data_IF_021834396083
#
_entry.id   IF_021834396083
#
_cell.length_a   1.000
_cell.length_b   1.000
_cell.length_c   1.000
_cell.angle_alpha   90.00
_cell.angle_beta   90.00
_cell.angle_gamma   90.00
#
_symmetry.space_group_name_H-M   'P 1'
#
loop_
_entity.id
_entity.type
_entity.pdbx_description
1 polymer ?
#
# COMPACT_ATOMS: atom_id res chain seq x y z
N UNK A 1 -40.72 -1.13 40.20
CA UNK A 1 -39.26 -0.65 40.43
C UNK A 1 -38.65 0.18 39.61
N UNK A 2 -38.40 1.67 40.03
CA UNK A 2 -38.09 2.36 38.92
C UNK A 2 -36.76 2.19 38.76
N UNK A 3 -35.53 1.85 38.02
CA UNK A 3 -34.50 1.79 37.52
C UNK A 3 -34.02 3.22 37.74
N UNK A 4 -33.23 3.67 38.46
CA UNK A 4 -32.93 4.56 38.34
C UNK A 4 -31.80 5.72 37.24
N UNK A 5 -32.31 6.21 36.46
CA UNK A 5 -32.16 6.97 35.40
C UNK A 5 -30.80 7.95 35.47
N UNK A 6 -31.49 8.44 36.64
CA UNK A 6 -29.88 9.76 37.10
C UNK A 6 -28.58 8.97 37.31
N UNK A 7 -28.11 7.83 37.88
CA UNK A 7 -27.31 7.18 38.09
C UNK A 7 -26.98 6.52 36.43
N UNK A 8 -27.30 6.85 35.56
CA UNK A 8 -26.76 5.77 34.52
C UNK A 8 -25.84 7.05 33.88
N UNK A 9 -27.27 8.47 33.47
CA UNK A 9 -26.53 9.32 33.06
C UNK A 9 -25.19 9.91 33.68
N UNK A 10 -25.00 10.04 34.65
CA UNK A 10 -23.80 10.41 35.50
C UNK A 10 -22.38 9.12 35.01
N UNK A 11 -22.87 8.20 34.84
CA UNK A 11 -21.92 7.18 34.60
C UNK A 11 -21.47 7.06 33.17
N UNK A 12 -22.86 7.26 32.60
CA UNK A 12 -22.18 7.70 31.23
C UNK A 12 -21.59 9.00 30.53
N UNK A 13 -22.01 10.47 31.50
CA UNK A 13 -20.61 11.49 31.60
C UNK A 13 -19.74 11.45 32.07
N UNK A 14 -19.49 10.91 33.38
CA UNK A 14 -17.86 10.38 33.75
C UNK A 14 -16.89 9.61 32.42
N UNK A 15 -18.31 8.54 32.26
CA UNK A 15 -17.37 7.69 30.60
C UNK A 15 -17.15 8.21 29.56
N UNK A 16 -17.33 9.96 28.83
CA UNK A 16 -17.34 10.39 27.89
C UNK A 16 -16.27 11.53 28.35
N UNK A 17 -16.16 12.01 29.61
CA UNK A 17 -14.99 12.72 29.68
C UNK A 17 -13.76 12.03 29.84
N UNK A 18 -13.80 10.55 30.55
CA UNK A 18 -12.34 10.20 30.68
C UNK A 18 -12.04 9.75 29.33
N UNK A 19 -13.15 9.20 28.60
CA UNK A 19 -12.60 9.24 27.00
C UNK A 19 -11.87 10.32 26.27
N UNK A 20 -12.79 11.26 26.35
CA UNK A 20 -12.22 12.82 25.97
C UNK A 20 -10.90 12.97 26.27
N UNK A 21 -10.29 12.57 27.46
CA UNK A 21 -9.15 13.16 28.33
C UNK A 21 -8.61 12.06 27.63
N UNK A 22 -8.30 11.04 27.30
CA UNK A 22 -8.00 10.23 27.26
C UNK A 22 -7.36 10.22 25.34
N UNK A 23 -8.37 10.45 24.62
CA UNK A 23 -8.12 11.04 23.35
C UNK A 23 -6.99 12.23 23.21
N UNK A 24 -7.24 13.47 24.08
CA UNK A 24 -6.35 14.25 24.66
C UNK A 24 -5.20 13.96 24.53
N UNK A 25 -5.33 12.91 25.55
CA UNK A 25 -3.34 12.84 25.80
C UNK A 25 -2.80 12.47 24.91
N UNK A 26 -3.55 11.25 24.66
CA UNK A 26 -2.65 10.50 23.50
C UNK A 26 -2.06 11.46 22.32
N UNK A 27 -2.52 12.59 21.92
CA UNK A 27 -2.24 13.38 20.64
C UNK A 27 -0.71 14.06 21.37
N UNK A 28 -0.21 13.69 22.89
CA UNK A 28 0.90 14.38 23.41
C UNK A 28 2.04 13.21 22.68
N UNK A 29 1.87 12.02 22.20
CA UNK A 29 2.98 10.59 22.41
C UNK A 29 3.36 11.22 20.65
N UNK A 30 4.67 11.41 20.61
CA UNK A 30 4.92 11.96 19.24
C UNK A 30 5.56 11.01 18.06
N UNK A 31 5.27 9.82 18.50
CA UNK A 31 4.78 8.88 17.10
C UNK A 31 3.98 9.45 16.56
N UNK A 32 4.17 9.04 15.00
CA UNK A 32 3.29 9.39 13.50
C UNK A 32 3.48 11.01 13.83
N UNK A 33 3.72 11.83 14.26
CA UNK A 33 3.71 13.22 13.93
C UNK A 33 4.54 13.59 12.72
N UNK A 34 5.79 12.93 12.42
CA UNK A 34 6.83 13.03 11.84
C UNK A 34 6.84 12.42 10.43
N UNK A 35 5.84 13.36 9.29
CA UNK A 35 5.36 12.78 7.92
C UNK A 35 6.30 13.58 6.68
N UNK A 36 7.67 13.30 7.15
CA UNK A 36 8.31 14.72 6.04
C UNK A 36 8.90 12.76 5.05
N UNK A 37 9.09 13.86 4.27
CA UNK A 37 9.14 12.69 2.97
C UNK A 37 10.84 12.17 2.76
N UNK A 38 11.90 11.79 2.97
CA UNK A 38 13.05 11.54 2.38
C UNK A 38 12.92 11.81 1.18
N UNK A 39 14.51 12.22 0.46
CA UNK A 39 14.39 12.24 -0.70
C UNK A 39 14.29 11.29 -1.77
N UNK A 40 14.41 11.48 -2.91
CA UNK A 40 13.80 10.95 -4.08
C UNK A 40 15.59 10.46 -4.48
N UNK A 41 15.61 9.19 -4.58
CA UNK A 41 16.89 8.56 -5.57
C UNK A 41 16.84 8.28 -6.72
N UNK A 42 15.98 6.85 -6.98
CA UNK A 42 15.77 6.26 -8.56
C UNK A 42 14.75 5.56 -7.97
N UNK A 43 13.78 5.59 -9.43
CA UNK A 43 12.55 4.71 -9.80
C UNK A 43 12.60 3.80 -10.69
N UNK A 44 12.31 2.44 -10.67
CA UNK A 44 12.68 1.26 -11.88
C UNK A 44 12.57 1.84 -13.13
N UNK A 45 13.10 1.10 -14.12
CA UNK A 45 12.73 1.67 -15.67
C UNK A 45 11.44 0.99 -16.21
N UNK A 46 10.46 1.73 -15.77
CA UNK A 46 9.30 1.30 -16.23
C UNK A 46 9.24 1.08 -17.69
N UNK A 47 8.18 0.08 -17.60
CA UNK A 47 7.85 -1.13 -18.90
C UNK A 47 7.29 0.23 -19.79
N UNK A 48 6.70 1.40 -19.43
CA UNK A 48 5.70 2.05 -20.14
C UNK A 48 5.01 3.52 -19.19
N UNK A 49 4.85 4.38 -19.66
CA UNK A 49 4.64 6.02 -18.70
C UNK A 49 2.98 5.59 -18.15
N UNK A 50 2.36 4.69 -18.89
CA UNK A 50 0.99 4.09 -18.26
C UNK A 50 1.37 3.61 -16.93
N UNK A 51 2.25 2.40 -16.74
CA UNK A 51 2.30 1.25 -15.90
C UNK A 51 2.85 2.45 -14.79
N UNK A 52 3.75 3.08 -14.55
CA UNK A 52 4.11 4.67 -13.41
C UNK A 52 3.19 5.09 -13.35
N UNK A 53 2.40 5.43 -14.40
CA UNK A 53 1.01 6.03 -13.80
C UNK A 53 0.23 5.66 -12.77
N UNK A 54 -0.14 4.73 -13.08
CA UNK A 54 -0.99 3.22 -12.29
C UNK A 54 -0.06 3.11 -11.14
N UNK A 55 1.33 2.60 -10.75
CA UNK A 55 2.05 2.67 -9.94
C UNK A 55 1.83 4.02 -8.91
N UNK A 56 1.72 5.21 -9.59
CA UNK A 56 2.09 5.96 -8.93
C UNK A 56 0.57 6.79 -7.79
N UNK A 57 -0.45 6.24 -8.93
CA UNK A 57 -1.90 6.49 -8.51
C UNK A 57 -2.26 5.20 -7.04
N UNK A 58 -1.71 4.16 -7.37
CA UNK A 58 -2.38 3.06 -6.08
C UNK A 58 -1.17 2.69 -5.11
N UNK A 59 0.31 2.85 -5.63
CA UNK A 59 1.41 2.48 -4.49
C UNK A 59 2.39 3.40 -3.83
N UNK A 60 2.42 4.79 -4.89
CA UNK A 60 3.41 5.74 -4.14
C UNK A 60 2.87 5.62 -2.61
N UNK A 61 1.90 6.19 -2.03
CA UNK A 61 1.43 6.47 -1.03
C UNK A 61 1.97 6.08 0.24
N UNK A 62 2.33 4.47 -0.04
CA UNK A 62 2.95 3.74 0.72
C UNK A 62 4.61 3.31 0.78
N UNK A 63 4.85 3.04 -1.04
CA UNK A 63 5.90 2.40 -1.34
C UNK A 63 6.48 3.19 -1.99
N UNK A 64 6.44 4.34 -1.28
CA UNK A 64 7.62 5.83 -2.13
C UNK A 64 7.93 6.82 -1.21
N UNK A 65 8.71 7.39 -1.39
CA UNK A 65 9.66 8.72 -0.77
C UNK A 65 8.25 9.80 -1.31
N UNK A 66 7.66 10.08 -2.27
CA UNK A 66 6.52 10.78 -2.63
C UNK A 66 5.21 10.09 -2.08
N UNK A 67 4.99 9.83 -0.37
CA UNK A 67 3.61 9.59 0.22
C UNK A 67 3.26 11.14 0.27
N UNK A 68 1.90 10.96 -0.13
CA UNK A 68 0.87 12.29 -0.20
C UNK A 68 -0.19 12.00 1.42
N UNK A 69 0.27 12.65 2.58
CA UNK A 69 0.31 12.63 3.61
C UNK A 69 -1.28 13.34 3.99
N UNK A 70 -2.21 11.96 4.21
CA UNK A 70 -3.95 12.88 3.89
C UNK A 70 -4.25 13.10 5.26
N UNK A 71 -5.01 14.65 5.40
CA UNK A 71 -4.64 15.09 6.88
C UNK A 71 -5.38 13.97 8.05
N UNK A 72 -6.49 12.68 7.90
CA UNK A 72 -6.90 12.45 9.05
C UNK A 72 -5.28 11.46 9.80
N UNK A 73 -4.27 11.39 8.93
CA UNK A 73 -2.90 10.87 9.50
C UNK A 73 -1.97 11.88 10.60
N UNK A 74 -3.30 13.18 10.70
CA UNK A 74 -2.16 14.16 11.79
C UNK A 74 -2.82 13.95 13.04
N UNK A 75 -3.94 12.70 12.95
CA UNK A 75 -4.19 13.01 14.68
C UNK A 75 -4.60 11.30 15.12
N UNK A 76 -4.30 10.95 16.37
CA UNK A 76 -3.85 10.07 16.76
C UNK A 76 -5.47 9.38 17.01
N UNK A 77 -5.77 8.26 17.01
CA UNK A 77 -4.64 7.07 17.03
C UNK A 77 -4.20 6.58 15.33
N UNK A 78 -4.83 7.38 14.38
CA UNK A 78 -5.05 7.05 13.35
C UNK A 78 -3.93 7.51 12.59
N UNK A 79 -2.96 8.24 12.99
CA UNK A 79 -1.62 8.93 12.70
C UNK A 79 -0.36 7.78 12.74
N UNK A 80 -0.52 7.15 13.63
CA UNK A 80 0.47 5.96 14.08
C UNK A 80 0.19 4.48 13.49
N UNK A 81 -1.14 4.39 13.24
CA UNK A 81 -1.61 3.20 12.01
C UNK A 81 -0.77 3.74 10.52
N UNK A 82 -1.29 5.11 10.19
CA UNK A 82 -0.72 5.22 8.81
C UNK A 82 0.86 5.54 8.83
N UNK A 83 1.39 6.14 9.96
CA UNK A 83 3.03 5.85 10.09
C UNK A 83 3.34 4.82 9.87
N UNK A 84 2.79 3.78 10.61
CA UNK A 84 3.21 1.88 10.82
C UNK A 84 3.36 1.58 9.31
N UNK A 85 2.07 1.78 8.86
CA UNK A 85 1.50 1.50 7.10
C UNK A 85 2.58 1.59 6.17
N UNK A 86 3.42 3.27 6.31
CA UNK A 86 4.26 3.54 5.58
C UNK A 86 5.32 3.51 5.70
N UNK A 87 5.85 2.90 6.84
CA UNK A 87 7.13 2.84 6.93
C UNK A 87 7.89 1.33 7.08
N UNK A 88 6.67 0.52 7.23
CA UNK A 88 6.55 -0.97 6.92
C UNK A 88 6.48 -0.83 5.01
N UNK A 89 5.64 -0.40 4.54
CA UNK A 89 5.40 -0.84 3.05
C UNK A 89 6.82 -0.13 2.38
N UNK A 90 7.10 0.94 2.80
CA UNK A 90 8.54 1.46 2.44
C UNK A 90 9.55 0.31 2.61
N UNK A 91 9.99 -0.36 3.80
CA UNK A 91 10.75 -0.86 4.12
C UNK A 91 10.87 -2.70 3.39
N UNK A 92 9.43 -3.11 3.26
CA UNK A 92 9.29 -3.51 2.15
C UNK A 92 9.58 -3.81 0.37
N UNK A 93 9.01 -2.77 0.20
CA UNK A 93 8.99 -2.23 -1.26
C UNK A 93 9.21 -0.74 -1.40
N UNK A 94 10.01 0.14 -1.77
CA UNK A 94 10.36 1.33 -2.04
C UNK A 94 10.53 1.86 -3.61
N UNK A 95 9.63 2.28 -4.16
CA UNK A 95 9.49 3.14 -5.71
C UNK A 95 10.77 4.22 -5.97
N UNK A 96 11.04 5.20 -4.78
CA UNK A 96 11.95 6.01 -4.95
C UNK A 96 13.49 5.37 -4.24
N UNK A 97 13.57 4.37 -3.85
CA UNK A 97 14.73 4.03 -3.94
C UNK A 97 14.83 2.69 -4.60
N UNK A 98 15.39 2.62 -5.94
CA UNK A 98 15.41 1.60 -6.55
C UNK A 98 17.06 0.69 -6.67
N UNK A 99 17.85 1.50 -6.21
CA UNK A 99 18.93 1.10 -6.19
C UNK A 99 19.42 0.13 -4.59
N UNK A 100 18.75 -0.05 -3.98
CA UNK A 100 18.77 -1.20 -3.42
C UNK A 100 17.67 -2.23 -3.53
N UNK A 101 18.15 -3.73 -2.38
CA UNK A 101 17.22 -4.57 -2.75
C UNK A 101 15.79 -4.15 -1.96
N UNK A 102 14.91 -5.13 -3.01
CA UNK A 102 13.30 -5.32 -2.40
C UNK A 102 12.62 -6.56 -2.43
N UNK A 103 12.96 -7.24 -1.32
CA UNK A 103 12.13 -8.88 -1.46
C UNK A 103 11.01 -8.58 -2.22
N UNK A 104 10.18 -7.54 -1.59
CA UNK A 104 8.26 -8.18 -2.21
C UNK A 104 7.94 -7.53 -3.71
N UNK A 105 9.24 -7.14 -4.57
CA UNK A 105 8.97 -6.94 -5.59
C UNK A 105 8.96 -7.71 -6.73
N UNK A 106 9.03 -9.11 -6.35
CA UNK A 106 8.65 -10.17 -7.36
C UNK A 106 7.41 -10.60 -6.90
N UNK A 107 6.80 -10.38 -5.94
CA UNK A 107 5.50 -10.54 -5.52
C UNK A 107 4.42 -9.45 -5.37
N UNK A 108 4.79 -8.46 -5.69
CA UNK A 108 3.95 -7.25 -5.96
C UNK A 108 2.94 -7.44 -7.28
N UNK A 109 3.43 -8.42 -8.46
CA UNK A 109 2.42 -8.35 -9.17
C UNK A 109 1.18 -9.10 -8.77
N UNK A 110 1.30 -10.10 -7.85
CA UNK A 110 1.00 -10.97 -7.54
C UNK A 110 -0.33 -10.52 -6.39
N UNK A 111 0.06 -10.10 -5.50
CA UNK A 111 -0.51 -9.35 -4.68
C UNK A 111 -1.66 -8.76 -5.20
N UNK A 112 -1.14 -7.86 -6.08
CA UNK A 112 -2.11 -6.89 -7.05
C UNK A 112 -3.38 -7.72 -7.72
N UNK A 113 -2.76 -8.93 -8.27
CA UNK A 113 -3.82 -9.71 -8.78
C UNK A 113 -4.63 -9.71 -7.72
N UNK A 114 -4.04 -10.48 -6.94
CA UNK A 114 -5.24 -11.12 -5.67
C UNK A 114 -6.45 -10.19 -4.93
N UNK A 115 -5.82 -8.57 -5.29
CA UNK A 115 -6.70 -7.61 -4.89
C UNK A 115 -6.43 -7.19 -3.20
N UNK A 116 -5.35 -8.14 -2.98
CA UNK A 116 -4.73 -7.79 -1.35
C UNK A 116 -3.84 -6.23 -1.18
N UNK A 117 -3.34 -5.45 -2.43
CA UNK A 117 -3.00 -4.00 -2.45
C UNK A 117 -3.92 -3.82 -3.51
N UNK A 118 -4.62 -2.35 -3.48
CA UNK A 118 -4.37 -1.59 -2.48
C UNK A 118 -5.36 -2.26 -1.08
N UNK A 119 -5.27 -2.43 0.09
CA UNK A 119 -6.00 -2.99 0.86
C UNK A 119 -7.33 -2.27 1.19
N UNK A 120 -8.54 -2.92 1.46
CA UNK A 120 -9.75 -2.65 1.76
C UNK A 120 -9.97 -1.48 2.00
N UNK A 121 -9.50 -1.06 3.37
CA UNK A 121 -9.55 0.46 4.15
C UNK A 121 -9.09 1.27 3.18
N UNK A 122 -7.78 1.46 2.86
CA UNK A 122 -7.22 2.59 1.94
C UNK A 122 -8.14 2.40 0.88
N UNK A 123 -9.14 1.42 0.13
CA UNK A 123 -9.89 1.92 -1.34
C UNK A 123 -11.23 2.34 -0.53
N UNK A 124 -11.52 2.11 0.32
CA UNK A 124 -13.09 3.22 0.95
C UNK A 124 -12.22 4.78 1.17
N UNK A 125 -11.48 4.69 1.75
CA UNK A 125 -10.84 6.39 1.98
C UNK A 125 -10.25 6.99 0.89
N UNK A 126 -9.92 5.98 -0.36
CA UNK A 126 -9.27 6.79 -0.97
C UNK A 126 -9.46 6.50 -2.78
N UNK A 127 -11.06 6.69 -3.34
CA UNK A 127 -11.34 6.47 -4.48
C UNK A 127 -10.87 6.12 -5.65
N UNK A 128 -9.83 6.76 -6.03
CA UNK A 128 -8.84 7.09 -6.90
C UNK A 128 -7.69 5.39 -7.00
N UNK A 129 -7.58 5.17 -5.35
CA UNK A 129 -6.76 4.06 -5.67
C UNK A 129 -7.92 2.66 -5.90
N UNK A 130 -9.11 2.74 -6.54
CA UNK A 130 -9.70 1.53 -6.75
C UNK A 130 -9.81 1.04 -8.58
N UNK A 131 -8.99 -0.23 -8.24
CA UNK A 131 -8.34 -0.72 -9.64
C UNK A 131 -9.80 -1.05 -10.42
N UNK A 132 -9.95 -0.56 -11.08
CA UNK A 132 -11.09 -1.37 -12.54
C UNK A 132 -10.55 -2.43 -12.65
N UNK A 133 -11.29 -3.46 -13.22
CA UNK A 133 -10.72 -4.82 -13.94
C UNK A 133 -9.89 -4.90 -15.32
N UNK A 134 -9.48 -3.55 -16.24
CA UNK A 134 -8.71 -2.90 -17.21
C UNK A 134 -7.54 -2.24 -16.55
N UNK A 135 -7.71 -2.19 -15.45
CA UNK A 135 -6.52 -1.37 -14.80
C UNK A 135 -5.78 -1.76 -13.67
N UNK A 136 -6.48 -2.88 -13.47
CA UNK A 136 -5.84 -3.93 -12.84
C UNK A 136 -4.93 -4.88 -13.39
N UNK A 137 -6.04 -5.42 -14.82
CA UNK A 137 -4.29 -6.39 -15.89
C UNK A 137 -3.47 -5.14 -16.55
N UNK A 138 -3.79 -4.04 -16.96
CA UNK A 138 -2.57 -3.13 -16.72
C UNK A 138 -2.06 -2.97 -15.74
N UNK A 139 -1.86 -2.88 -14.79
CA UNK A 139 -1.26 -2.52 -13.88
C UNK A 139 -0.56 -4.06 -13.45
N UNK A 140 -0.49 -5.11 -13.28
CA UNK A 140 0.00 -6.58 -13.10
C UNK A 140 0.32 -7.02 -14.15
N UNK A 141 0.29 -6.28 -15.44
CA UNK A 141 1.09 -6.26 -16.83
C UNK A 141 2.41 -5.61 -16.68
N UNK A 142 2.24 -4.58 -16.50
CA UNK A 142 2.80 -3.47 -15.84
C UNK A 142 4.35 -3.59 -14.78
N UNK A 143 3.55 -3.80 -13.86
CA UNK A 143 4.83 -4.75 -12.71
C UNK A 143 5.61 -6.04 -13.27
N UNK A 144 4.71 -6.72 -14.13
CA UNK A 144 5.89 -8.09 -14.39
C UNK A 144 6.78 -7.94 -15.55
N UNK A 145 6.18 -6.57 -16.27
CA UNK A 145 7.24 -6.42 -17.28
C UNK A 145 8.15 -5.11 -16.67
N UNK A 146 8.21 -4.44 -15.69
CA UNK A 146 8.97 -3.55 -15.03
C UNK A 146 9.80 -4.40 -13.83
N UNK A 147 9.46 -5.12 -12.91
CA UNK A 147 9.94 -6.00 -11.79
C UNK A 147 10.48 -7.50 -11.93
N UNK A 148 10.09 -7.68 -13.29
CA UNK A 148 10.29 -9.49 -13.42
C UNK A 148 11.34 -9.50 -14.25
N UNK A 149 12.04 -8.29 -14.92
CA UNK A 149 13.11 -7.94 -15.43
C UNK A 149 14.49 -8.02 -14.35
N UNK A 150 14.07 -7.71 -13.20
CA UNK A 150 15.66 -7.16 -12.24
C UNK A 150 15.56 -7.93 -11.37
N UNK A 151 14.99 -8.82 -11.22
CA UNK A 151 15.38 -10.11 -9.83
C UNK A 151 16.69 -10.77 -10.41
N UNK A 152 17.69 -10.25 -11.37
CA UNK A 152 19.06 -10.46 -11.23
C UNK A 152 20.19 -9.96 -11.11
N UNK A 153 19.95 -9.21 -9.76
CA UNK A 153 21.18 -8.71 -8.95
C UNK A 153 21.17 -9.64 -7.79
N UNK A 154 21.50 -10.60 -7.44
CA UNK A 154 21.74 -11.16 -6.25
C UNK A 154 20.82 -12.09 -5.66
N UNK A 155 20.39 -13.30 -5.85
CA UNK A 155 20.58 -14.77 -5.28
C UNK A 155 21.12 -16.09 -6.79
N UNK A 156 22.17 -16.40 -6.43
CA UNK A 156 22.23 -17.60 -6.74
C UNK A 156 21.73 -18.85 -6.13
N UNK A 157 20.42 -19.41 -6.27
CA UNK A 157 19.77 -20.74 -5.78
C UNK A 157 18.65 -20.67 -5.11
N UNK A 158 17.79 -20.06 -6.02
CA UNK A 158 16.02 -21.14 -5.98
C UNK A 158 15.71 -20.62 -7.02
N UNK A 159 15.13 -21.12 -8.01
CA UNK A 159 14.51 -21.02 -9.37
C UNK A 159 13.76 -19.97 -10.04
N UNK A 160 15.25 -19.83 -10.58
CA UNK A 160 15.62 -18.97 -11.73
C UNK A 160 14.55 -19.60 -12.59
N UNK A 161 13.34 -18.21 -13.11
CA UNK A 161 12.47 -18.76 -14.22
C UNK A 161 13.26 -18.43 -15.50
N UNK A 162 13.43 -19.25 -16.38
CA UNK A 162 14.43 -18.63 -17.42
C UNK A 162 14.33 -17.68 -18.33
N UNK A 163 14.97 -17.17 -19.09
CA UNK A 163 14.88 -16.29 -19.92
C UNK A 163 13.87 -16.56 -21.06
N UNK A 164 14.08 -17.62 -21.32
CA UNK A 164 12.93 -18.17 -22.10
C UNK A 164 11.56 -18.34 -21.72
N UNK A 165 11.13 -18.10 -20.32
CA UNK A 165 9.60 -18.32 -19.60
C UNK A 165 9.55 -17.04 -19.51
N UNK A 166 10.41 -15.86 -18.85
CA UNK A 166 10.35 -14.71 -18.76
C UNK A 166 9.72 -13.90 -20.38
N UNK A 167 10.23 -14.38 -21.21
CA UNK A 167 9.42 -14.12 -22.69
C UNK A 167 8.29 -14.74 -22.85
N UNK A 168 7.80 -16.22 -22.51
CA UNK A 168 6.91 -17.03 -22.67
C UNK A 168 5.55 -16.28 -21.90
N UNK A 169 6.27 -15.93 -21.07
CA UNK A 169 5.13 -15.03 -19.48
C UNK A 169 5.11 -13.41 -19.81
N UNK A 170 5.69 -12.48 -20.49
CA UNK A 170 5.44 -11.45 -21.58
C UNK A 170 4.51 -11.92 -22.77
N UNK A 171 4.45 -13.02 -23.13
CA UNK A 171 4.18 -13.46 -24.46
C UNK A 171 2.56 -14.19 -23.82
N UNK A 172 2.65 -14.80 -22.72
CA UNK A 172 1.50 -15.31 -22.26
C UNK A 172 0.44 -14.45 -21.92
N UNK A 173 1.07 -13.31 -20.75
CA UNK A 173 0.30 -12.02 -20.58
C UNK A 173 -0.48 -11.51 -22.07
N UNK A 174 0.42 -11.62 -23.19
CA UNK A 174 0.47 -10.92 -24.33
C UNK A 174 -1.03 -11.35 -25.08
N UNK A 175 -1.36 -12.81 -24.79
CA UNK A 175 -2.38 -13.53 -25.55
C UNK A 175 -3.30 -14.03 -24.13
N UNK A 176 -3.41 -13.47 -23.01
CA UNK A 176 -3.81 -13.94 -21.41
C UNK A 176 -5.44 -13.73 -21.89
N UNK A 177 -6.26 -14.76 -22.15
CA UNK A 177 -7.56 -14.86 -22.20
C UNK A 177 -8.37 -14.28 -21.17
N UNK A 178 -9.12 -13.49 -20.85
CA UNK A 178 -9.99 -12.74 -19.64
C UNK A 178 -10.71 -13.77 -19.49
N UNK A 179 -10.51 -14.72 -18.52
CA UNK A 179 -11.82 -15.26 -17.65
C UNK A 179 -11.54 -14.33 -16.06
N UNK A 180 -12.49 -13.69 -16.06
CA UNK A 180 -12.78 -12.87 -15.23
C UNK A 180 -14.00 -14.03 -14.76
N UNK A 181 -13.62 -14.56 -12.97
CA UNK A 181 -14.76 -15.87 -12.78
C UNK A 181 -15.86 -14.11 -11.78
N UNK A 182 -16.35 -13.92 -12.81
CA UNK A 182 -17.76 -13.26 -11.32
C UNK A 182 -17.83 -13.65 -10.75
N UNK A 183 -17.97 -13.68 -9.51
CA UNK A 183 -18.83 -14.36 -8.20
C UNK A 183 -18.98 -12.99 -7.64
#
# INVERSE_FOLDING_TARGET
>A
MKRNKYLSTRGWVGFGVGALALLGAIQFVPYGHDRVNPGIETEPAWDSPQTRALVKRVCFDCHSNETRWPVYSRVAPVSWLVQHDVVEGRAALNFSEWQRPHEEAAEASDVVREREMPPLMYRLMHAEARLRDEDLIRLVRGLVLTLGTHGTSGQEGRSAVPQAAAGNLARSYRNFPLRIDRH
#
